data_IF_897904816933
#
_entry.id   IF_897904816933
#
_cell.length_a   1.000
_cell.length_b   1.000
_cell.length_c   1.000
_cell.angle_alpha   90.00
_cell.angle_beta   90.00
_cell.angle_gamma   90.00
#
_symmetry.space_group_name_H-M   'P 1'
#
loop_
_entity.id
_entity.type
_entity.pdbx_description
1 polymer ?
#
# COMPACT_ATOMS: atom_id res chain seq x y z
N UNK A 1 26.83 27.32 37.68
CA UNK A 1 26.35 28.73 36.70
C UNK A 1 25.84 28.20 35.61
N UNK A 2 24.55 27.85 35.26
CA UNK A 2 24.83 27.63 33.31
C UNK A 2 24.57 28.63 32.73
N UNK A 3 24.98 28.39 31.07
CA UNK A 3 24.80 29.30 30.37
C UNK A 3 23.46 29.42 29.77
N UNK A 4 23.04 30.84 29.11
CA UNK A 4 22.07 30.90 28.82
C UNK A 4 21.23 30.12 27.41
N UNK A 5 20.30 30.13 27.64
CA UNK A 5 19.05 29.94 26.17
C UNK A 5 19.17 31.24 25.66
N UNK A 6 19.43 30.92 23.83
CA UNK A 6 19.26 31.68 23.33
C UNK A 6 17.64 31.76 22.10
N UNK A 7 16.88 31.90 22.61
CA UNK A 7 15.69 31.74 21.68
C UNK A 7 15.96 32.87 20.58
N UNK A 8 15.76 32.52 19.11
CA UNK A 8 15.64 32.93 17.85
C UNK A 8 14.07 33.19 17.69
N UNK A 9 13.35 34.33 17.72
CA UNK A 9 12.27 34.89 17.00
C UNK A 9 12.13 34.82 15.42
N UNK A 10 11.38 33.64 15.20
CA UNK A 10 10.83 34.37 13.26
C UNK A 10 10.41 35.27 13.21
N UNK A 11 10.49 36.31 11.92
CA UNK A 11 9.88 37.22 11.68
C UNK A 11 9.02 36.59 10.60
N UNK A 12 7.24 36.89 10.75
CA UNK A 12 6.14 37.33 10.11
C UNK A 12 6.65 38.33 9.28
N UNK A 13 6.44 38.23 7.80
CA UNK A 13 6.40 39.02 6.47
C UNK A 13 5.23 38.94 5.87
N UNK A 14 4.20 39.57 6.00
CA UNK A 14 3.26 40.48 4.98
C UNK A 14 3.51 41.79 4.34
N UNK A 15 3.20 42.55 3.60
CA UNK A 15 3.13 43.50 3.15
C UNK A 15 3.31 43.62 1.71
N UNK A 16 2.27 43.71 1.04
CA UNK A 16 1.44 44.64 -0.03
C UNK A 16 2.41 44.70 -1.31
N UNK A 17 1.56 44.45 -2.26
CA UNK A 17 1.68 45.54 -3.40
C UNK A 17 1.96 46.83 -3.77
N UNK A 18 3.04 46.79 -4.57
CA UNK A 18 3.79 48.26 -5.22
C UNK A 18 3.07 48.40 -6.67
N UNK A 19 2.45 48.80 -7.25
CA UNK A 19 2.02 49.26 -8.86
C UNK A 19 3.26 50.48 -9.06
N UNK A 20 3.58 50.17 -10.20
CA UNK A 20 4.77 51.20 -10.90
C UNK A 20 4.36 50.69 -12.26
N UNK A 21 4.34 51.79 -12.86
CA UNK A 21 4.05 52.46 -14.28
C UNK A 21 4.96 52.66 -15.01
N UNK A 22 5.29 51.82 -16.27
CA UNK A 22 6.71 52.75 -17.55
C UNK A 22 7.19 51.77 -18.08
N UNK A 23 6.68 51.66 -19.11
CA UNK A 23 7.75 51.90 -20.91
C UNK A 23 6.91 50.62 -21.84
N UNK A 24 6.76 51.70 -23.06
CA UNK A 24 6.24 50.82 -24.38
C UNK A 24 7.89 50.21 -24.69
N UNK A 25 7.77 49.45 -25.15
CA UNK A 25 8.88 48.33 -26.04
C UNK A 25 7.57 47.91 -27.31
N UNK A 26 8.05 48.13 -28.08
CA UNK A 26 7.71 47.62 -29.65
C UNK A 26 8.47 45.91 -29.88
N UNK A 27 7.77 45.05 -29.16
CA UNK A 27 8.65 43.55 -30.05
C UNK A 27 7.10 42.74 -30.86
N UNK A 28 8.21 42.27 -31.93
CA UNK A 28 7.33 40.98 -32.56
C UNK A 28 6.70 40.34 -32.10
N UNK A 29 5.12 39.67 -32.13
CA UNK A 29 4.72 38.66 -31.65
C UNK A 29 5.30 37.53 -32.77
N UNK A 30 6.22 36.62 -32.15
CA UNK A 30 6.33 35.44 -32.56
C UNK A 30 5.23 34.67 -31.90
N UNK A 31 3.80 34.17 -32.56
CA UNK A 31 3.50 33.26 -32.33
C UNK A 31 3.93 31.46 -31.88
N UNK A 32 4.57 31.27 -30.55
CA UNK A 32 4.90 30.22 -30.51
C UNK A 32 3.87 29.01 -29.83
N UNK A 33 3.62 27.99 -30.40
CA UNK A 33 2.56 27.65 -30.53
C UNK A 33 2.63 26.62 -29.62
N UNK A 34 2.04 26.46 -28.33
CA UNK A 34 1.74 25.47 -27.77
C UNK A 34 1.37 24.50 -27.70
N UNK A 35 2.51 23.72 -28.47
CA UNK A 35 1.90 22.14 -28.62
C UNK A 35 1.92 21.48 -27.42
N UNK A 36 0.45 21.06 -27.11
CA UNK A 36 -0.10 20.25 -26.56
C UNK A 36 0.27 19.46 -26.36
N UNK A 37 1.49 18.59 -25.55
CA UNK A 37 1.63 17.00 -25.01
C UNK A 37 1.49 17.09 -24.71
N UNK A 38 -0.22 15.45 -25.09
CA UNK A 38 -0.71 14.81 -24.72
C UNK A 38 0.01 13.60 -24.08
N UNK A 39 0.05 13.86 -22.75
CA UNK A 39 0.75 12.40 -22.37
C UNK A 39 0.19 10.88 -23.44
N UNK A 40 1.39 10.56 -23.77
CA UNK A 40 0.62 8.94 -24.49
C UNK A 40 0.88 7.89 -23.31
N UNK A 41 -0.19 7.87 -22.76
CA UNK A 41 -0.28 6.57 -21.92
C UNK A 41 0.37 4.79 -22.98
N UNK A 42 1.70 5.24 -22.17
CA UNK A 42 1.82 3.61 -23.21
C UNK A 42 1.21 2.32 -23.10
N UNK A 43 0.52 1.98 -23.98
CA UNK A 43 -0.74 0.83 -23.64
C UNK A 43 0.35 -0.16 -23.56
N UNK A 44 0.59 -0.78 -22.57
CA UNK A 44 1.23 -2.15 -23.13
C UNK A 44 0.45 -3.49 -23.57
N UNK A 45 0.81 -3.63 -24.87
CA UNK A 45 -0.29 -4.47 -25.36
C UNK A 45 -0.47 -5.85 -24.92
N UNK A 46 -2.27 -6.30 -25.16
CA UNK A 46 -2.32 -7.15 -24.01
C UNK A 46 -2.24 -6.49 -22.66
N UNK A 47 -2.66 -5.99 -22.03
CA UNK A 47 -2.96 -5.06 -20.76
C UNK A 47 -4.12 -4.44 -20.82
N UNK A 48 -4.95 -4.02 -20.11
CA UNK A 48 -5.91 -3.13 -19.51
C UNK A 48 -6.04 -2.80 -18.58
N UNK A 49 -5.51 -1.17 -18.64
CA UNK A 49 -5.36 -0.79 -17.28
C UNK A 49 -6.65 -0.42 -16.39
N UNK A 50 -6.66 -0.68 -14.94
CA UNK A 50 -7.54 -1.05 -13.97
C UNK A 50 -7.76 0.62 -13.68
N UNK A 51 -9.76 0.87 -13.37
CA UNK A 51 -10.41 2.29 -13.20
C UNK A 51 -9.66 2.38 -11.97
N UNK A 52 -9.52 1.55 -10.93
CA UNK A 52 -8.81 1.81 -9.68
C UNK A 52 -7.63 0.52 -9.25
N UNK A 53 -6.85 1.13 -8.64
CA UNK A 53 -5.59 -0.13 -8.59
C UNK A 53 -6.15 -1.07 -7.78
N UNK A 54 -5.56 -2.65 -7.55
CA UNK A 54 -5.55 -3.75 -6.81
C UNK A 54 -4.38 -3.87 -5.94
N UNK A 55 -4.38 -4.66 -4.85
CA UNK A 55 -3.31 -4.50 -3.97
C UNK A 55 -3.08 -6.14 -3.83
N UNK A 56 -1.86 -7.06 -4.27
CA UNK A 56 -1.83 -8.23 -3.88
C UNK A 56 -1.16 -8.25 -2.33
N UNK A 57 -1.56 -8.85 -1.59
CA UNK A 57 -0.83 -9.39 -0.36
C UNK A 57 -0.16 -10.40 -0.63
N UNK A 58 0.97 -10.50 -0.79
CA UNK A 58 2.46 -11.40 -1.10
C UNK A 58 2.68 -12.00 0.07
N UNK A 59 2.71 -13.10 0.12
CA UNK A 59 3.12 -14.11 1.63
C UNK A 59 4.95 -14.39 1.69
N UNK A 60 5.57 -12.81 1.75
CA UNK A 60 6.93 -13.00 1.72
C UNK A 60 7.32 -12.05 2.65
N UNK A 61 8.31 -12.60 3.68
CA UNK A 61 8.71 -11.28 4.50
C UNK A 61 9.81 -10.29 4.01
N UNK A 62 9.21 -8.84 3.77
CA UNK A 62 9.58 -7.65 2.75
C UNK A 62 11.13 -7.46 3.38
N UNK A 63 11.64 -7.92 4.62
CA UNK A 63 13.22 -7.96 5.37
C UNK A 63 13.80 -9.14 4.81
N UNK A 64 13.44 -10.12 4.67
CA UNK A 64 14.56 -11.36 4.37
C UNK A 64 14.60 -11.62 2.86
N UNK A 65 15.82 -12.31 2.84
CA UNK A 65 16.62 -12.29 1.30
C UNK A 65 15.62 -12.62 0.24
N UNK A 66 14.19 -13.35 0.48
CA UNK A 66 13.55 -13.63 -0.69
C UNK A 66 12.88 -12.36 -1.58
N UNK A 67 13.19 -11.36 -0.67
CA UNK A 67 12.59 -10.02 -1.72
C UNK A 67 13.22 -9.60 -2.41
N UNK A 68 14.62 -9.95 -3.19
CA UNK A 68 15.22 -10.19 -4.24
C UNK A 68 15.08 -11.12 -5.25
N UNK A 69 14.11 -12.04 -4.71
CA UNK A 69 13.74 -13.18 -6.24
C UNK A 69 13.33 -12.31 -7.45
N UNK A 70 13.37 -13.18 -8.20
CA UNK A 70 12.45 -12.60 -9.44
C UNK A 70 11.78 -13.76 -10.06
N UNK A 71 11.65 -14.91 -9.17
CA UNK A 71 10.52 -15.87 -9.37
C UNK A 71 11.04 -16.67 -8.11
N UNK A 72 9.64 -17.89 -8.16
CA UNK A 72 9.59 -18.67 -7.12
C UNK A 72 8.44 -19.14 -7.34
N UNK A 73 7.82 -19.74 -5.85
CA UNK A 73 6.37 -20.50 -5.74
C UNK A 73 6.12 -19.74 -4.36
N UNK A 74 5.26 -20.84 -4.19
CA UNK A 74 4.07 -20.08 -2.88
C UNK A 74 3.05 -19.32 -3.17
N UNK A 75 2.63 -18.90 -4.52
CA UNK A 75 1.84 -17.70 -4.61
C UNK A 75 0.02 -18.22 -4.42
N UNK A 76 -0.15 -19.91 -3.91
CA UNK A 76 -1.45 -20.11 -3.76
C UNK A 76 -1.88 -19.44 -2.09
N UNK A 77 -0.10 -18.56 -1.05
CA UNK A 77 -0.52 -18.40 -0.37
C UNK A 77 -0.49 -16.60 -0.29
N UNK A 78 -1.01 -16.37 -1.39
CA UNK A 78 -0.91 -14.65 -1.71
C UNK A 78 -2.44 -14.44 -2.21
N UNK A 79 -2.85 -13.37 -1.49
CA UNK A 79 -4.35 -12.73 -1.94
C UNK A 79 -4.36 -11.34 -2.56
N UNK A 80 -5.32 -11.51 -3.06
CA UNK A 80 -5.29 -9.98 -3.61
C UNK A 80 -6.77 -9.08 -3.15
N UNK A 81 -6.51 -8.04 -2.78
CA UNK A 81 -7.52 -6.89 -2.73
C UNK A 81 -7.85 -6.23 -3.97
N UNK A 82 -9.35 -6.67 -4.54
CA UNK A 82 -9.67 -6.17 -5.42
C UNK A 82 -10.24 -4.25 -5.64
N UNK A 83 -10.64 -4.11 -4.56
CA UNK A 83 -11.09 -2.56 -3.50
C UNK A 83 -10.10 -2.56 -2.66
N UNK A 84 -9.37 -1.64 -3.12
CA UNK A 84 -9.20 -0.97 -1.85
C UNK A 84 -9.69 -1.37 0.09
N UNK A 85 -8.84 -1.81 0.51
CA UNK A 85 -9.30 -2.28 1.75
C UNK A 85 -9.07 -1.21 3.17
N UNK A 86 -8.32 -0.10 2.94
CA UNK A 86 -8.03 1.21 3.52
C UNK A 86 -9.22 1.86 4.05
N UNK A 87 -9.98 2.16 2.73
CA UNK A 87 -10.89 2.94 3.36
C UNK A 87 -12.49 2.70 3.86
N UNK A 88 -12.04 1.07 4.33
CA UNK A 88 -12.90 -0.20 4.36
C UNK A 88 -13.05 -0.84 5.36
N UNK A 89 -11.54 -0.45 6.01
CA UNK A 89 -11.34 -1.12 7.13
C UNK A 89 -11.98 -0.16 8.76
N UNK A 90 -11.64 -1.10 10.07
CA UNK A 90 -12.14 -0.32 11.31
C UNK A 90 -10.94 -0.22 11.81
N UNK A 91 -10.91 0.61 12.82
CA UNK A 91 -9.18 1.11 13.86
C UNK A 91 -9.56 -0.04 14.70
N UNK A 92 -8.22 -0.23 15.02
CA UNK A 92 -8.30 -1.36 16.55
C UNK A 92 -8.73 -0.56 17.49
N UNK A 93 -9.14 0.38 17.74
CA UNK A 93 -9.56 1.27 19.17
C UNK A 93 -11.61 0.73 19.02
N UNK A 94 -11.90 0.94 17.58
CA UNK A 94 -12.95 0.40 17.36
C UNK A 94 -13.55 -0.92 17.18
N UNK A 95 -12.46 -1.66 17.72
CA UNK A 95 -13.21 -3.68 17.34
C UNK A 95 -13.92 -3.75 18.03
N UNK A 96 -14.43 -3.39 19.22
CA UNK A 96 -15.91 -3.51 20.48
C UNK A 96 -16.98 -2.78 19.85
N UNK A 97 -17.07 -2.14 18.88
CA UNK A 97 -18.56 -1.65 18.30
C UNK A 97 -18.56 -2.17 16.71
N UNK A 98 -17.45 -2.80 16.41
CA UNK A 98 -17.23 -4.02 15.11
C UNK A 98 -17.87 -5.81 15.83
N UNK A 99 -17.31 -5.63 17.07
CA UNK A 99 -18.19 -6.93 17.63
C UNK A 99 -19.03 -6.85 17.86
N UNK A 100 -20.07 -5.35 18.78
CA UNK A 100 -21.66 -5.05 18.69
C UNK A 100 -22.32 -5.45 17.41
N UNK A 101 -21.62 -4.91 16.58
CA UNK A 101 -22.40 -4.90 15.73
C UNK A 101 -22.66 -6.15 14.77
N UNK A 102 -22.28 -6.90 15.04
CA UNK A 102 -22.08 -8.65 15.06
C UNK A 102 -20.96 -9.06 14.22
N UNK A 103 -20.12 -7.92 14.10
CA UNK A 103 -18.85 -8.31 13.18
C UNK A 103 -18.91 -7.80 11.19
N UNK A 104 -20.20 -7.12 11.45
CA UNK A 104 -20.63 -6.54 9.99
C UNK A 104 -19.67 -5.28 10.49
N UNK A 105 -19.09 -5.03 9.69
CA UNK A 105 -18.13 -3.54 9.25
C UNK A 105 -19.41 -2.49 8.28
N UNK A 106 -18.72 -1.57 8.80
CA UNK A 106 -19.44 -0.26 7.57
C UNK A 106 -19.45 -0.34 6.08
N UNK A 107 -18.32 -1.17 5.62
CA UNK A 107 -18.48 -1.15 3.89
C UNK A 107 -19.19 -2.89 3.60
N UNK A 108 -19.81 -3.15 4.76
CA UNK A 108 -20.77 -4.76 4.55
C UNK A 108 -19.53 -5.89 4.39
N UNK A 109 -18.55 -5.68 4.82
CA UNK A 109 -17.90 -7.25 4.74
C UNK A 109 -17.91 -7.56 6.30
N UNK A 110 -17.20 -8.69 6.03
CA UNK A 110 -17.95 -9.94 7.74
C UNK A 110 -16.63 -9.35 8.37
N UNK A 111 -16.51 -9.52 9.48
CA UNK A 111 -15.00 -9.91 9.87
C UNK A 111 -15.19 -10.94 11.15
N UNK A 112 -14.15 -11.85 10.29
CA UNK A 112 -13.76 -13.33 11.08
C UNK A 112 -13.13 -13.23 11.71
N UNK A 113 -13.31 -13.91 13.21
CA UNK A 113 -12.47 -13.99 14.30
C UNK A 113 -11.82 -14.94 14.06
N UNK A 114 -11.56 -15.99 13.61
CA UNK A 114 -10.95 -17.00 13.06
C UNK A 114 -9.38 -16.69 12.84
N UNK A 115 -9.61 -15.46 11.76
CA UNK A 115 -8.74 -15.15 10.37
C UNK A 115 -8.92 -13.92 10.30
N UNK A 116 -7.89 -13.13 10.72
CA UNK A 116 -8.11 -11.36 10.38
C UNK A 116 -6.94 -10.95 10.53
N UNK A 117 -7.16 -9.94 9.39
CA UNK A 117 -6.62 -8.62 8.78
C UNK A 117 -6.14 -7.63 9.36
N UNK A 118 -4.93 -7.33 9.32
CA UNK A 118 -4.00 -5.76 9.84
C UNK A 118 -3.31 -5.20 9.41
N UNK A 119 -3.40 -3.73 9.01
CA UNK A 119 -2.22 -3.06 8.62
C UNK A 119 -1.67 -2.12 9.34
N UNK A 120 -0.31 -1.61 8.74
CA UNK A 120 0.74 -0.68 9.79
C UNK A 120 -0.03 0.59 10.01
N UNK A 121 -0.99 0.58 10.26
CA UNK A 121 -1.89 2.35 11.23
C UNK A 121 -2.62 1.45 12.32
N UNK A 122 -2.45 0.15 12.53
CA UNK A 122 -4.01 -0.31 13.24
C UNK A 122 -5.21 -0.14 12.63
N UNK A 123 -5.18 -0.49 11.26
CA UNK A 123 -7.03 -0.72 11.02
C UNK A 123 -6.76 -2.39 10.44
N UNK A 124 -8.18 -2.96 10.82
CA UNK A 124 -8.74 -3.91 10.64
C UNK A 124 -8.99 -4.09 9.12
N UNK A 125 -8.97 -5.23 8.40
CA UNK A 125 -9.27 -4.83 7.00
C UNK A 125 -10.31 -6.26 6.52
N UNK A 126 -10.90 -6.15 5.61
CA UNK A 126 -11.72 -6.75 4.97
C UNK A 126 -10.03 -7.92 4.31
N UNK A 127 -10.41 -9.42 4.53
CA UNK A 127 -9.86 -10.39 3.58
C UNK A 127 -9.56 -10.29 2.45
N UNK A 128 -8.18 -10.45 1.21
CA UNK A 128 -8.07 -10.67 0.55
C UNK A 128 -8.40 -11.80 -0.49
N UNK A 129 -9.17 -11.81 -1.41
CA UNK A 129 -9.52 -13.08 -2.19
C UNK A 129 -8.37 -13.74 -1.99
N UNK A 130 -7.97 -15.73 -1.41
CA UNK A 130 -7.39 -16.59 -2.00
C UNK A 130 -7.78 -17.56 -2.70
N UNK A 131 -6.93 -18.55 -3.61
CA UNK A 131 -5.42 -17.88 -3.67
C UNK A 131 -4.98 -16.84 -4.53
N UNK A 132 -4.05 -15.93 -5.13
CA UNK A 132 -3.78 -15.51 -6.04
C UNK A 132 -4.32 -16.03 -7.14
N UNK A 133 -5.06 -16.02 -8.21
CA UNK A 133 -5.40 -16.35 -9.33
C UNK A 133 -4.52 -16.32 -10.09
N UNK A 134 -3.96 -17.43 -10.82
CA UNK A 134 -3.68 -17.60 -12.33
C UNK A 134 -3.85 -16.80 -13.28
N UNK A 135 -2.27 -15.59 -14.20
CA UNK A 135 -2.77 -14.96 -14.37
C UNK A 135 -1.70 -13.70 -14.55
N UNK A 136 -1.62 -13.08 -15.53
CA UNK A 136 -0.51 -11.73 -15.82
C UNK A 136 -0.98 -10.81 -15.18
N UNK A 137 -0.57 -10.36 -14.08
CA UNK A 137 -0.59 -8.74 -13.66
C UNK A 137 0.20 -7.51 -13.66
N UNK A 138 0.07 -6.47 -14.09
CA UNK A 138 0.73 -5.34 -14.30
C UNK A 138 0.96 -4.77 -12.74
N UNK A 139 2.58 -4.95 -12.79
CA UNK A 139 2.73 -4.40 -11.03
C UNK A 139 3.65 -3.79 -10.90
N UNK A 140 3.67 -2.72 -9.49
CA UNK A 140 4.48 -1.70 -9.29
C UNK A 140 4.50 -1.33 -7.31
N UNK A 141 5.64 -1.07 -7.03
CA UNK A 141 5.60 -0.61 -6.01
C UNK A 141 5.30 0.45 -5.55
N UNK A 142 4.91 1.69 -6.57
CA UNK A 142 4.40 2.55 -6.31
C UNK A 142 5.77 3.25 -6.79
N UNK A 143 6.72 3.13 -7.36
CA UNK A 143 8.04 3.33 -7.21
C UNK A 143 8.72 3.29 -8.78
N UNK A 144 10.40 2.77 -9.19
CA UNK A 144 10.41 3.34 -10.42
C UNK A 144 10.23 2.55 -11.71
N UNK A 145 10.10 1.32 -10.77
CA UNK A 145 9.72 -0.16 -11.46
C UNK A 145 7.87 -0.55 -11.88
N UNK A 146 7.43 -0.97 -13.11
CA UNK A 146 6.42 -1.23 -13.54
C UNK A 146 6.69 -2.39 -14.02
N UNK A 147 6.24 -3.40 -14.04
CA UNK A 147 6.47 -4.92 -14.83
C UNK A 147 5.39 -6.36 -14.64
N UNK A 148 5.51 -7.18 -15.37
CA UNK A 148 4.68 -8.22 -15.25
C UNK A 148 5.18 -9.13 -14.57
N UNK A 149 4.23 -9.30 -13.34
CA UNK A 149 4.10 -10.97 -12.46
C UNK A 149 3.15 -11.80 -13.36
N UNK A 150 4.06 -12.59 -13.66
CA UNK A 150 3.11 -13.83 -14.27
C UNK A 150 3.02 -14.97 -12.80
N UNK A 151 1.95 -15.42 -12.15
CA UNK A 151 0.95 -16.40 -11.85
C UNK A 151 0.82 -17.64 -12.35
N UNK A 152 1.39 -19.05 -12.68
CA UNK A 152 1.44 -19.83 -13.35
C UNK A 152 0.26 -20.71 -12.82
N UNK A 153 -0.26 -21.96 -13.20
CA UNK A 153 -1.21 -22.76 -12.40
C UNK A 153 -0.81 -23.76 -11.62
N UNK A 154 0.35 -23.84 -11.42
CA UNK A 154 0.66 -24.67 -10.46
C UNK A 154 1.56 -23.58 -9.00
N UNK A 155 1.15 -22.49 -9.07
CA UNK A 155 1.16 -21.25 -7.84
C UNK A 155 2.56 -20.81 -8.14
N UNK A 156 3.63 -21.18 -9.19
CA UNK A 156 4.67 -20.74 -9.50
C UNK A 156 4.88 -19.61 -9.80
N UNK A 157 5.65 -18.61 -9.40
CA UNK A 157 5.35 -17.34 -10.31
C UNK A 157 6.87 -16.45 -10.91
N UNK A 158 6.95 -15.37 -11.53
CA UNK A 158 8.29 -14.95 -12.05
C UNK A 158 7.91 -13.15 -12.63
N UNK A 159 8.91 -12.49 -12.60
CA UNK A 159 8.67 -11.17 -12.99
C UNK A 159 9.43 -11.05 -14.19
N UNK A 160 9.16 -10.33 -15.03
CA UNK A 160 9.47 -9.97 -15.92
C UNK A 160 10.55 -8.80 -15.60
N UNK A 161 11.64 -9.06 -17.08
CA UNK A 161 12.49 -7.17 -16.66
C UNK A 161 14.04 -8.11 -15.95
N UNK A 162 13.98 -8.73 -15.00
CA UNK A 162 14.83 -8.89 -14.47
C UNK A 162 14.68 -8.18 -13.09
N UNK A 163 13.09 -7.71 -13.28
CA UNK A 163 12.78 -7.07 -11.62
C UNK A 163 12.72 -8.10 -10.63
N UNK A 164 13.09 -7.50 -9.40
CA UNK A 164 13.17 -8.29 -8.06
C UNK A 164 11.58 -7.86 -7.37
N UNK A 165 11.22 -8.71 -6.33
CA UNK A 165 10.25 -8.27 -5.46
C UNK A 165 10.37 -7.32 -4.81
N UNK A 166 11.50 -6.77 -4.66
CA UNK A 166 12.02 -5.52 -3.65
C UNK A 166 11.18 -4.53 -4.56
N UNK A 167 11.42 -4.23 -6.08
CA UNK A 167 11.06 -3.74 -6.95
C UNK A 167 9.90 -3.08 -7.28
N UNK A 168 8.89 -4.63 -6.91
CA UNK A 168 7.75 -4.02 -6.89
C UNK A 168 6.69 -4.22 -6.25
N UNK A 169 7.77 -4.37 -4.60
CA UNK A 169 6.55 -4.19 -3.16
C UNK A 169 6.80 -2.44 -2.97
N UNK A 170 5.61 -2.02 -2.54
CA UNK A 170 5.57 -0.92 -1.74
C UNK A 170 5.87 -0.87 -0.72
N UNK A 171 6.95 -0.90 -0.54
CA UNK A 171 7.87 -1.10 0.51
C UNK A 171 7.51 -0.16 2.26
N UNK A 172 6.60 0.88 2.28
CA UNK A 172 6.65 0.96 3.59
C UNK A 172 5.17 0.47 4.38
N UNK A 173 4.35 -0.24 2.91
CA UNK A 173 3.18 -0.48 3.75
C UNK A 173 3.39 -2.14 4.18
N UNK A 174 2.31 -2.53 4.54
CA UNK A 174 2.31 -3.84 5.18
C UNK A 174 1.08 -4.53 6.30
N UNK A 175 1.08 -5.43 5.37
CA UNK A 175 -0.66 -6.13 6.27
C UNK A 175 0.46 -7.59 6.95
N UNK A 176 -0.62 -7.94 7.57
CA UNK A 176 -0.38 -9.08 8.49
C UNK A 176 -1.95 -9.54 8.61
N UNK A 177 -1.72 -11.31 8.11
CA UNK A 177 -2.59 -11.94 8.94
C UNK A 177 -2.74 -12.83 10.67
N UNK A 178 -3.53 -12.63 11.04
CA UNK A 178 -3.61 -13.11 12.33
C UNK A 178 -4.58 -13.95 12.63
N UNK A 179 -4.12 -15.52 13.25
CA UNK A 179 -4.65 -16.78 13.36
C UNK A 179 -4.98 -16.62 14.96
N UNK A 180 -5.97 -16.88 15.64
CA UNK A 180 -6.14 -17.09 17.08
C UNK A 180 -5.65 -18.63 17.57
N UNK A 181 -4.91 -18.84 18.34
CA UNK A 181 -3.97 -20.11 18.84
C UNK A 181 -5.02 -20.86 19.36
N UNK A 182 -4.77 -22.07 19.44
CA UNK A 182 -5.81 -23.28 20.03
C UNK A 182 -5.96 -23.04 21.75
N UNK A 183 -4.86 -22.79 21.98
CA UNK A 183 -4.48 -22.58 23.70
C UNK A 183 -4.93 -21.05 24.35
N UNK A 184 -5.02 -20.22 23.30
CA UNK A 184 -5.55 -19.27 23.56
C UNK A 184 -6.06 -17.97 22.90
N UNK A 185 -7.16 -16.99 23.31
CA UNK A 185 -8.19 -16.64 22.38
C UNK A 185 -7.44 -15.17 21.87
N UNK A 186 -6.60 -15.17 21.10
CA UNK A 186 -6.43 -13.89 20.46
C UNK A 186 -7.38 -12.94 19.33
N UNK A 187 -7.18 -11.60 19.50
CA UNK A 187 -8.15 -11.29 18.79
C UNK A 187 -7.84 -9.10 18.43
N UNK A 188 -8.00 -8.69 17.72
CA UNK A 188 -7.54 -7.36 17.66
C UNK A 188 -7.68 -6.69 19.41
N UNK A 189 -8.62 -7.54 19.71
CA UNK A 189 -8.88 -6.51 21.64
C UNK A 189 -7.43 -6.63 22.27
N UNK A 190 -6.67 -7.61 21.64
CA UNK A 190 -5.54 -7.82 22.78
C UNK A 190 -3.96 -7.59 21.92
N UNK A 191 -4.34 -6.72 20.73
CA UNK A 191 -3.21 -6.32 20.25
C UNK A 191 -3.03 -4.78 20.66
N UNK A 192 -1.80 -4.53 21.07
CA UNK A 192 -1.21 -3.17 21.83
C UNK A 192 -0.95 -1.91 20.54
N UNK A 193 -2.10 -1.44 21.10
CA UNK A 193 -2.39 -0.22 19.80
C UNK A 193 -0.97 1.16 19.89
N UNK A 194 -0.57 1.09 21.21
CA UNK A 194 0.83 1.70 20.74
C UNK A 194 2.16 1.39 20.15
N UNK A 195 2.19 0.18 19.63
CA UNK A 195 2.87 0.03 18.66
C UNK A 195 2.52 -0.11 17.24
N UNK A 196 1.34 0.99 16.76
CA UNK A 196 0.74 1.61 15.45
C UNK A 196 1.20 3.01 15.98
N UNK A 197 1.76 3.97 14.60
CA UNK A 197 1.68 3.43 13.34
C UNK A 197 2.86 2.44 13.63
N UNK A 198 3.38 1.26 12.82
CA UNK A 198 4.24 0.61 12.59
C UNK A 198 5.69 1.44 11.71
N UNK A 199 6.47 1.49 12.35
CA UNK A 199 7.87 2.37 11.56
C UNK A 199 7.72 1.60 9.72
N UNK A 200 7.92 2.47 9.19
CA UNK A 200 7.44 2.17 7.33
C UNK A 200 8.82 1.20 7.16
N UNK A 201 8.04 0.37 6.29
CA UNK A 201 8.44 -0.94 5.95
C UNK A 201 8.85 -2.31 7.42
N UNK A 202 8.70 -2.04 9.00
CA UNK A 202 8.64 -2.64 9.79
C UNK A 202 8.52 -3.89 9.73
N UNK A 203 8.57 -4.63 10.65
CA UNK A 203 7.43 -5.83 10.52
C UNK A 203 6.33 -5.30 11.42
N UNK A 204 4.94 -6.35 11.57
CA UNK A 204 3.82 -6.37 11.63
C UNK A 204 3.96 -6.48 13.12
N UNK A 205 3.62 -6.20 14.61
CA UNK A 205 2.95 -6.26 15.46
C UNK A 205 2.96 -8.00 15.99
N UNK A 206 4.02 -8.08 16.81
CA UNK A 206 2.72 -9.79 17.21
C UNK A 206 0.98 -9.12 18.30
N UNK A 207 0.60 -10.07 18.09
CA UNK A 207 -0.88 -10.09 18.68
C UNK A 207 -1.02 -11.18 19.58
N UNK A 208 -1.13 -10.98 20.99
CA UNK A 208 -1.33 -11.42 22.27
C UNK A 208 -2.40 -13.01 21.69
N UNK A 209 -2.37 -14.16 21.92
CA UNK A 209 -2.72 -15.19 21.28
C UNK A 209 -3.57 -15.52 20.15
N UNK A 210 -2.41 -15.16 19.00
CA UNK A 210 -2.40 -15.78 17.53
C UNK A 210 -1.07 -15.64 16.88
N UNK A 211 -1.12 -16.43 16.25
CA UNK A 211 0.11 -16.74 15.29
C UNK A 211 -0.39 -15.43 13.92
N UNK A 212 0.89 -15.38 13.63
CA UNK A 212 1.25 -13.72 12.84
C UNK A 212 2.04 -14.66 11.29
N UNK A 213 1.32 -14.27 10.32
CA UNK A 213 2.01 -13.89 8.94
C UNK A 213 2.19 -12.77 8.55
N UNK A 214 3.29 -12.50 8.18
CA UNK A 214 3.46 -10.95 6.99
C UNK A 214 3.40 -11.14 5.67
N UNK A 215 3.16 -10.08 5.64
CA UNK A 215 2.71 -10.15 3.72
C UNK A 215 3.10 -8.68 3.53
N UNK A 216 4.28 -8.57 2.47
CA UNK A 216 4.42 -7.69 1.10
C UNK A 216 3.59 -6.96 0.44
N UNK A 217 3.10 -5.97 0.31
CA UNK A 217 2.13 -5.16 -0.60
C UNK A 217 2.37 -4.79 -1.81
N UNK A 218 2.02 -5.26 -3.02
CA UNK A 218 2.48 -5.22 -4.42
C UNK A 218 1.29 -4.65 -4.98
N UNK A 219 1.13 -3.09 -5.84
CA UNK A 219 0.02 -2.37 -6.84
C UNK A 219 0.01 -3.30 -8.09
N UNK A 220 -0.98 -3.67 -8.25
CA UNK A 220 -1.88 -3.59 -9.94
C UNK A 220 -2.30 -2.54 -10.26
N UNK A 221 -1.62 -2.07 -11.32
CA UNK A 221 -1.84 -1.20 -12.41
C UNK A 221 -2.88 -1.36 -13.27
N UNK A 222 -3.26 -2.83 -14.04
CA UNK A 222 -4.03 -3.44 -14.94
C UNK A 222 -3.23 -4.98 -15.40
N UNK A 223 -4.75 -5.86 -15.80
CA UNK A 223 -4.45 -7.12 -16.25
C UNK A 223 -4.49 -7.32 -17.56
N UNK A 224 -4.25 -8.49 -17.90
CA UNK A 224 -4.28 -8.78 -18.93
C UNK A 224 -5.82 -9.22 -19.78
N UNK A 225 -5.86 -8.32 -21.08
CA UNK A 225 -7.12 -8.30 -21.44
C UNK A 225 -7.33 -9.76 -22.36
#
# INVERSE_FOLDING_TARGET
APRANIHHPFPSASWQCMLARGALVRSLALAASIGVIAPMSASNPGFKSLASIQFIAASIDPTGPGIQATSGAGAQDWGIWRVDPGPRGVRLENFKQLEAAGGMARAGWKFNTDDWWLEEHGLIMEAPDFPLPPGRYMVTGGRETTTVLTVKPDHSWELADGATLYDVTHLPCRSARYTPLATEKGSPATANAADFPVTPGGPMPAVRGTSKQDYAVIFVTALEA
#
